data_IF_972839358156
#
_entry.id   IF_972839358156
#
_cell.length_a   1.000
_cell.length_b   1.000
_cell.length_c   1.000
_cell.angle_alpha   90.00
_cell.angle_beta   90.00
_cell.angle_gamma   90.00
#
_symmetry.space_group_name_H-M   'P 1'
#
loop_
_entity.id
_entity.type
_entity.pdbx_description
1 polymer ?
#
# COMPACT_ATOMS: atom_id res chain seq x y z
N UNK A 1 10.68 -2.88 7.27
CA UNK A 1 9.44 -2.73 7.50
C UNK A 1 9.03 -1.78 8.52
N UNK A 2 7.69 -1.36 8.25
CA UNK A 2 7.24 -0.69 9.11
C UNK A 2 5.65 -0.58 8.83
N UNK A 3 5.08 -0.60 10.04
CA UNK A 3 3.52 -0.79 10.08
C UNK A 3 3.50 0.88 10.63
N UNK A 4 2.80 1.42 9.48
CA UNK A 4 1.79 3.08 9.33
C UNK A 4 0.49 3.32 9.30
N UNK A 5 0.34 3.04 10.92
CA UNK A 5 -0.79 3.64 11.82
C UNK A 5 -1.09 4.63 12.16
N UNK A 6 -0.18 5.72 12.03
CA UNK A 6 -0.81 7.39 11.87
C UNK A 6 0.09 7.72 10.70
N UNK A 7 -0.66 9.19 10.48
CA UNK A 7 -0.25 9.55 9.46
C UNK A 7 1.72 10.32 9.63
N UNK A 8 2.15 9.88 8.60
CA UNK A 8 3.19 9.86 7.94
C UNK A 8 3.35 11.49 7.12
N UNK A 9 4.78 12.24 7.04
CA UNK A 9 4.50 13.11 5.83
C UNK A 9 5.43 12.55 4.91
N UNK A 10 4.78 13.14 3.73
CA UNK A 10 5.94 13.25 2.04
C UNK A 10 7.20 13.13 2.51
N UNK A 11 7.61 13.96 2.99
CA UNK A 11 9.16 13.74 3.33
C UNK A 11 9.24 12.89 3.88
N UNK A 12 9.02 12.24 4.89
CA UNK A 12 8.87 11.05 5.85
C UNK A 12 9.14 9.97 4.63
N UNK A 13 8.23 9.20 4.06
CA UNK A 13 7.72 8.51 2.41
C UNK A 13 8.83 8.55 2.12
N UNK A 14 9.06 9.47 1.38
CA UNK A 14 10.45 10.04 0.62
C UNK A 14 12.07 8.99 1.12
N UNK A 15 12.02 9.68 2.40
CA UNK A 15 13.18 9.21 2.82
C UNK A 15 13.02 7.69 3.49
N UNK A 16 11.73 6.99 3.25
CA UNK A 16 12.05 5.63 3.23
C UNK A 16 11.84 4.91 2.16
N UNK A 17 11.55 5.72 0.90
CA UNK A 17 11.48 4.66 -0.54
C UNK A 17 13.09 5.18 -0.97
N UNK A 18 14.23 6.01 -0.45
CA UNK A 18 15.49 6.05 -0.65
C UNK A 18 15.89 5.17 -0.06
N UNK A 19 15.99 4.31 0.75
CA UNK A 19 16.41 2.94 1.58
C UNK A 19 16.25 1.83 0.91
N UNK A 20 14.89 1.86 -0.10
CA UNK A 20 15.03 0.20 -0.68
C UNK A 20 15.02 0.38 -1.99
N UNK A 21 14.03 0.87 -2.71
CA UNK A 21 13.76 1.23 -3.96
C UNK A 21 14.08 2.40 -4.84
N UNK A 22 14.46 3.77 -4.07
CA UNK A 22 15.07 4.63 -4.55
C UNK A 22 13.45 5.82 -5.05
N UNK A 23 12.72 5.63 -5.87
CA UNK A 23 11.84 6.83 -6.47
C UNK A 23 10.37 5.99 -5.85
N UNK A 24 10.44 4.46 -5.69
CA UNK A 24 9.15 3.70 -5.12
C UNK A 24 9.30 3.71 -3.75
N UNK A 25 7.82 3.53 -3.30
CA UNK A 25 7.84 2.40 -1.98
C UNK A 25 6.86 1.42 -2.19
N UNK A 26 7.22 0.56 -2.42
CA UNK A 26 6.28 -0.64 -1.89
C UNK A 26 4.85 -0.68 -0.48
N UNK A 27 3.83 -1.20 -0.58
CA UNK A 27 3.36 -1.03 0.74
C UNK A 27 2.05 -1.77 -0.08
N UNK A 28 1.61 -2.93 1.30
CA UNK A 28 0.56 -3.33 1.45
C UNK A 28 -0.77 -2.75 2.46
N UNK A 29 -2.07 -2.61 2.36
CA UNK A 29 -2.86 -1.62 2.65
C UNK A 29 -3.70 -2.53 3.63
N UNK A 30 -4.37 -2.19 4.66
CA UNK A 30 -5.65 -3.38 5.00
C UNK A 30 -6.51 -2.07 5.07
N UNK A 31 -7.52 -2.23 4.29
CA UNK A 31 -8.56 -1.47 3.83
C UNK A 31 -9.42 -1.12 5.39
N UNK A 32 -9.58 -2.34 6.14
CA UNK A 32 -9.92 -2.47 7.10
C UNK A 32 -10.05 -1.72 8.84
N UNK A 33 -8.43 -1.89 8.55
CA UNK A 33 -8.27 -1.22 9.73
C UNK A 33 -7.59 0.10 9.50
N UNK A 34 -7.44 0.21 8.10
CA UNK A 34 -7.34 1.46 7.90
C UNK A 34 -5.62 2.04 8.05
N UNK A 35 -4.61 1.42 8.10
CA UNK A 35 -3.26 1.06 7.86
C UNK A 35 -2.27 0.38 7.25
N UNK A 36 -1.32 0.52 7.12
CA UNK A 36 -0.70 0.46 5.97
C UNK A 36 0.83 -0.44 5.78
N UNK A 37 1.62 -1.43 5.57
CA UNK A 37 2.97 -1.75 6.10
C UNK A 37 4.24 -1.24 4.84
N UNK A 38 5.21 -0.65 4.72
CA UNK A 38 6.09 -0.72 3.53
C UNK A 38 7.47 -0.99 4.17
N UNK A 39 8.21 -0.78 3.86
CA UNK A 39 9.91 -1.54 3.39
C UNK A 39 10.11 -3.01 3.57
N UNK A 40 9.10 -3.56 2.94
CA UNK A 40 9.26 -4.99 2.17
C UNK A 40 9.79 -5.09 0.97
N UNK A 41 10.76 -6.36 1.12
CA UNK A 41 11.38 -6.32 -0.57
C UNK A 41 10.71 -6.71 -1.38
N UNK A 42 9.22 -7.90 -0.80
CA UNK A 42 8.13 -8.02 -1.38
C UNK A 42 6.95 -7.45 -0.64
N UNK A 43 6.11 -7.44 -1.82
CA UNK A 43 4.43 -7.06 -0.78
C UNK A 43 4.27 -8.51 -0.34
N UNK A 44 4.83 -9.81 -0.72
CA UNK A 44 4.41 -10.89 0.54
C UNK A 44 5.17 -10.58 1.40
N UNK A 45 5.97 -10.02 2.15
CA UNK A 45 6.88 -9.34 3.40
C UNK A 45 5.87 -8.89 4.35
N UNK A 46 5.08 -7.68 3.28
CA UNK A 46 4.08 -6.29 3.89
C UNK A 46 3.43 -6.99 4.37
N UNK A 47 2.91 -8.24 3.29
CA UNK A 47 1.43 -8.76 3.60
C UNK A 47 1.14 -9.65 4.58
N UNK A 48 2.58 -10.13 5.12
CA UNK A 48 2.93 -11.10 6.15
C UNK A 48 2.90 -10.57 7.49
N UNK A 49 3.79 -9.17 7.60
CA UNK A 49 3.70 -8.40 8.67
C UNK A 49 2.70 -8.06 9.03
N UNK A 50 1.56 -7.53 8.36
CA UNK A 50 0.16 -7.46 8.19
C UNK A 50 -0.92 -8.47 9.22
N UNK A 51 -1.09 -9.37 8.46
CA UNK A 51 -1.34 -10.85 9.11
C UNK A 51 -1.16 -11.05 10.25
N UNK A 52 0.26 -11.26 11.42
CA UNK A 52 0.84 -11.24 12.09
C UNK A 52 0.18 -10.13 13.31
N UNK A 53 0.09 -9.20 12.47
CA UNK A 53 -0.47 -7.76 13.36
C UNK A 53 -2.13 -8.07 13.36
N UNK A 54 -2.46 -9.42 13.09
CA UNK A 54 -4.22 -8.82 13.53
C UNK A 54 -5.05 -8.86 12.22
N UNK A 55 -4.43 -8.55 10.88
CA UNK A 55 -4.95 -8.52 9.51
C UNK A 55 -5.63 -9.67 9.26
N UNK A 56 -6.88 -9.31 8.19
CA UNK A 56 -7.45 -10.69 7.53
C UNK A 56 -7.13 -10.80 6.21
N UNK A 57 -6.30 -11.33 5.48
CA UNK A 57 -6.10 -11.54 3.82
C UNK A 57 -6.90 -11.71 2.90
N UNK A 58 -8.11 -11.21 3.06
CA UNK A 58 -9.39 -10.63 2.56
C UNK A 58 -9.19 -9.22 2.04
N UNK A 59 -8.96 -8.45 3.02
CA UNK A 59 -8.44 -6.93 3.55
C UNK A 59 -7.40 -5.92 2.95
N UNK A 60 -6.62 -7.17 2.69
CA UNK A 60 -4.82 -6.64 2.46
C UNK A 60 -4.77 -6.36 0.79
N UNK A 61 -4.35 -5.29 0.26
CA UNK A 61 -4.28 -5.04 -1.08
C UNK A 61 -2.59 -4.21 -1.35
N UNK A 62 -2.25 -4.93 -2.46
CA UNK A 62 -0.80 -4.49 -2.55
C UNK A 62 -0.43 -3.02 -3.73
N UNK A 63 0.01 -2.66 -3.22
CA UNK A 63 0.67 -1.01 -4.20
C UNK A 63 1.75 -0.75 -4.21
N UNK A 64 2.10 0.29 -5.20
CA UNK A 64 3.14 0.95 -5.07
C UNK A 64 2.83 2.57 -5.33
N UNK A 65 3.53 3.30 -4.28
CA UNK A 65 3.41 4.70 -4.10
C UNK A 65 4.72 5.33 -4.50
N UNK A 66 4.94 6.31 -5.41
CA UNK A 66 5.64 7.22 -6.29
C UNK A 66 5.66 8.47 -5.72
N UNK A 67 6.40 8.46 -4.38
CA UNK A 67 6.07 10.12 -3.58
C UNK A 67 6.79 11.31 -4.61
N UNK A 68 7.98 11.12 -5.70
CA UNK A 68 7.51 12.17 -5.97
C UNK A 68 6.57 13.02 -7.02
N UNK A 69 5.06 11.71 -7.32
CA UNK A 69 4.66 12.12 -8.32
C UNK A 69 3.05 12.38 -7.01
N UNK A 70 3.58 13.06 -5.96
CA UNK A 70 2.27 12.82 -5.27
C UNK A 70 1.72 14.12 -5.10
N UNK A 71 0.23 13.63 -5.60
CA UNK A 71 -0.90 14.65 -5.86
C UNK A 71 -1.49 14.30 -7.43
N UNK A 72 -0.87 13.83 -7.83
CA UNK A 72 -1.18 13.28 -9.15
C UNK A 72 -1.71 11.47 -9.54
N UNK A 73 -2.59 11.32 -10.42
CA UNK A 73 -3.32 10.21 -10.19
C UNK A 73 -2.64 9.45 -10.06
N UNK A 74 -0.83 9.07 -10.99
CA UNK A 74 0.19 8.19 -10.96
C UNK A 74 0.48 7.64 -9.87
N UNK A 75 0.48 8.66 -8.86
CA UNK A 75 1.27 8.46 -7.43
C UNK A 75 0.89 7.06 -6.66
N UNK A 76 -0.03 6.88 -7.40
CA UNK A 76 -0.51 5.56 -6.31
C UNK A 76 -0.86 4.64 -7.78
N UNK A 77 0.29 3.23 -7.98
CA UNK A 77 -0.20 2.49 -8.75
C UNK A 77 -0.65 1.07 -7.91
N UNK A 78 -1.86 0.43 -8.83
CA UNK A 78 -2.58 -1.16 -8.14
C UNK A 78 -2.02 -2.36 -9.17
N UNK A 79 -0.26 -2.19 -8.95
CA UNK A 79 0.46 -3.41 -9.31
C UNK A 79 0.88 -4.52 -8.19
N UNK A 80 0.64 -5.87 -7.72
CA UNK A 80 1.19 -6.60 -7.13
C UNK A 80 1.13 -7.66 -7.53
N UNK A 81 1.32 -9.24 -6.93
CA UNK A 81 0.89 -10.10 -6.87
C UNK A 81 0.42 -10.61 -5.57
N UNK A 82 0.20 -9.94 -4.70
CA UNK A 82 -0.32 -10.59 -3.73
C UNK A 82 -1.67 -10.12 -4.14
N UNK A 83 -2.46 -9.49 -5.05
CA UNK A 83 -3.42 -8.97 -5.35
C UNK A 83 -4.13 -9.96 -6.53
N UNK A 84 -3.24 -10.96 -6.71
CA UNK A 84 -4.00 -12.07 -7.73
C UNK A 84 -4.67 -13.07 -7.29
N UNK A 85 -6.20 -13.21 -6.64
CA UNK A 85 -6.85 -13.78 -6.16
C UNK A 85 -7.77 -14.02 -6.78
N UNK A 86 -7.86 -15.38 -7.37
CA UNK A 86 -9.07 -15.77 -8.33
C UNK A 86 -10.34 -16.24 -7.37
N UNK A 87 -10.01 -16.47 -6.35
CA UNK A 87 -11.05 -17.20 -5.24
C UNK A 87 -11.69 -15.86 -4.22
N UNK A 88 -11.57 -14.84 -4.42
CA UNK A 88 -11.48 -13.77 -4.08
C UNK A 88 -12.66 -12.56 -4.98
N UNK A 89 -12.46 -12.88 -6.35
CA UNK A 89 -12.92 -12.34 -7.75
C UNK A 89 -12.07 -11.08 -8.41
N UNK A 90 -10.84 -11.16 -7.83
CA UNK A 90 -9.26 -10.40 -8.56
C UNK A 90 -8.68 -11.44 -9.30
N UNK A 91 -8.95 -11.17 -10.59
CA UNK A 91 -7.75 -12.26 -11.47
C UNK A 91 -7.14 -11.49 -12.04
N UNK A 92 -6.43 -10.57 -11.78
CA UNK A 92 -5.03 -9.35 -11.98
C UNK A 92 -4.07 -9.20 -11.52
N UNK A 93 -3.15 -8.62 -11.13
CA UNK A 93 -2.63 -7.89 -10.29
C UNK A 93 -2.85 -6.66 -9.68
N UNK A 94 -3.50 -5.92 -10.46
CA UNK A 94 -4.31 -5.17 -9.96
C UNK A 94 -5.55 -4.97 -9.07
N UNK A 95 -6.11 -3.90 -8.71
CA UNK A 95 -7.23 -3.85 -7.95
C UNK A 95 -8.50 -3.75 -8.83
N UNK A 96 -8.88 -5.07 -9.42
CA UNK A 96 -10.24 -4.70 -10.60
C UNK A 96 -11.30 -4.15 -9.80
N UNK A 97 -11.83 -4.23 -8.85
CA UNK A 97 -12.84 -3.46 -8.39
C UNK A 97 -12.39 -1.79 -7.89
N UNK A 98 -12.80 -0.88 -8.88
CA UNK A 98 -13.13 0.34 -8.71
C UNK A 98 -13.31 1.03 -7.33
N UNK A 99 -14.31 0.48 -6.60
CA UNK A 99 -14.87 0.92 -5.00
C UNK A 99 -13.70 0.53 -4.04
N UNK A 100 -13.00 -0.86 -4.31
CA UNK A 100 -11.84 -1.27 -3.68
C UNK A 100 -10.63 -0.27 -3.56
N UNK A 101 -10.73 0.22 -4.78
CA UNK A 101 -9.44 1.20 -5.62
C UNK A 101 -9.94 2.67 -4.64
N UNK A 102 -11.10 3.20 -4.87
CA UNK A 102 -11.48 4.41 -3.65
C UNK A 102 -10.87 4.16 -2.43
N UNK A 103 -11.42 2.66 -1.64
CA UNK A 103 -10.94 2.96 -0.39
C UNK A 103 -9.80 2.69 0.39
N UNK A 104 -8.82 1.89 -0.83
CA UNK A 104 -7.17 2.03 -0.96
C UNK A 104 -7.00 3.48 -0.52
N UNK A 105 -6.58 4.30 -2.09
CA UNK A 105 -6.56 5.87 -2.16
C UNK A 105 -7.29 6.54 -0.52
N UNK A 106 -8.30 6.33 0.15
CA UNK A 106 -8.80 7.07 1.21
C UNK A 106 -7.88 6.95 2.24
N UNK A 107 -7.84 5.38 2.56
CA UNK A 107 -6.70 4.79 3.74
C UNK A 107 -5.10 5.91 3.53
N UNK A 108 -4.50 5.42 2.16
CA UNK A 108 -3.34 5.82 1.72
C UNK A 108 -3.27 7.58 1.96
N UNK A 109 -4.58 7.94 1.57
CA UNK A 109 -4.74 9.94 1.73
C UNK A 109 -4.43 10.31 3.05
N UNK A 110 -5.33 9.33 4.28
CA UNK A 110 -4.88 9.32 5.51
C UNK A 110 -4.27 9.65 6.12
N UNK A 111 -3.28 8.42 5.85
CA UNK A 111 -1.50 7.98 6.24
C UNK A 111 -0.55 8.52 5.55
N UNK A 112 -0.79 9.65 4.58
CA UNK A 112 0.56 10.67 4.07
C UNK A 112 -0.02 12.06 3.72
N UNK A 113 0.76 12.77 4.31
CA UNK A 113 0.10 14.07 4.43
C UNK A 113 1.54 14.75 3.86
N UNK A 114 1.28 15.91 3.06
CA UNK A 114 1.95 17.29 2.80
C UNK A 114 3.15 17.68 3.39
N UNK A 115 2.38 17.55 4.97
CA UNK A 115 3.40 18.52 6.08
C UNK A 115 2.28 19.81 6.20
#
# INVERSE_FOLDING_TARGET
MLIISKPITLAQLKLEAAKVFGEMVKAVVDVSLGIMAINGELHADEEALLLQNGSQQKDLWGINLYPDLFGDDDWLEFDSMINLRPSGGNNSRSVDDNKMQILIRKVVNNLVTKS
#
